data_IF_608840728010
#
_entry.id   IF_608840728010
#
_cell.length_a   1.000
_cell.length_b   1.000
_cell.length_c   1.000
_cell.angle_alpha   90.00
_cell.angle_beta   90.00
_cell.angle_gamma   90.00
#
_symmetry.space_group_name_H-M   'P 1'
#
loop_
_entity.id
_entity.type
_entity.pdbx_description
1 polymer ?
#
# COMPACT_ATOMS: atom_id res chain seq x y z
N UNK A 1 -8.50 10.16 23.32
CA UNK A 1 -8.14 8.86 21.96
C UNK A 1 -6.98 8.23 22.33
N UNK A 2 -7.01 6.94 23.01
CA UNK A 2 -5.56 6.53 23.43
C UNK A 2 -5.19 5.72 21.39
N UNK A 3 -3.56 6.17 21.09
CA UNK A 3 -2.99 6.39 20.32
C UNK A 3 -1.91 4.86 20.65
N UNK A 4 -2.34 2.95 20.29
CA UNK A 4 -1.80 1.74 20.01
C UNK A 4 -0.73 2.04 19.80
N UNK A 5 0.28 1.63 20.10
CA UNK A 5 1.39 1.39 20.03
C UNK A 5 1.61 0.56 18.96
N UNK A 6 2.58 0.52 17.89
CA UNK A 6 2.57 -0.54 16.67
C UNK A 6 2.19 -1.62 16.87
N UNK A 7 2.99 -2.18 17.83
CA UNK A 7 2.97 -3.20 17.97
C UNK A 7 1.10 -3.97 18.68
N UNK A 8 0.72 -2.99 19.33
CA UNK A 8 -0.55 -3.39 19.50
C UNK A 8 -1.43 -3.43 18.43
N UNK A 9 -1.33 -2.21 17.64
CA UNK A 9 -2.47 -2.36 16.40
C UNK A 9 -2.13 -3.51 15.35
N UNK A 10 -0.60 -4.10 15.55
CA UNK A 10 -0.59 -5.29 15.04
C UNK A 10 -1.16 -6.42 15.67
N UNK A 11 -1.35 -6.38 16.78
CA UNK A 11 -1.72 -7.72 17.75
C UNK A 11 -2.93 -7.83 18.23
N UNK A 12 -3.47 -6.77 17.94
CA UNK A 12 -4.95 -6.70 18.51
C UNK A 12 -5.88 -7.56 17.51
N UNK A 13 -6.05 -7.01 16.95
CA UNK A 13 -6.82 -7.60 14.91
C UNK A 13 -6.37 -8.83 14.76
N UNK A 14 -5.22 -9.51 15.54
CA UNK A 14 -5.10 -11.19 15.18
C UNK A 14 -5.44 -11.91 16.53
N UNK A 15 -6.47 -11.16 17.42
CA UNK A 15 -6.91 -11.58 18.51
C UNK A 15 -8.40 -11.42 18.29
N UNK A 16 -9.30 -11.28 17.04
CA UNK A 16 -10.40 -11.31 16.87
C UNK A 16 -11.07 -12.63 16.26
N UNK A 17 -12.33 -13.01 16.87
CA UNK A 17 -12.81 -14.66 15.93
C UNK A 17 -12.47 -14.10 14.48
N UNK A 18 -12.10 -15.29 13.78
CA UNK A 18 -11.96 -15.07 12.56
C UNK A 18 -10.56 -14.47 12.12
N UNK A 19 -9.70 -14.10 12.58
CA UNK A 19 -8.42 -13.35 12.31
C UNK A 19 -7.38 -14.25 12.02
N UNK A 20 -7.81 -16.12 12.29
CA UNK A 20 -6.64 -17.30 11.85
C UNK A 20 -7.32 -17.40 10.09
N UNK A 21 -8.24 -17.53 9.43
CA UNK A 21 -8.83 -17.35 8.57
C UNK A 21 -8.40 -16.06 7.90
N UNK A 22 -8.54 -15.10 7.91
CA UNK A 22 -7.97 -13.98 7.23
C UNK A 22 -6.31 -14.24 6.83
N UNK A 23 -5.73 -14.75 7.99
CA UNK A 23 -4.18 -14.76 7.41
C UNK A 23 -4.13 -15.91 6.88
N UNK A 24 -4.92 -17.08 7.07
CA UNK A 24 -4.36 -18.07 6.11
C UNK A 24 -5.05 -17.98 4.50
N UNK A 25 -5.75 -16.80 4.32
CA UNK A 25 -6.32 -16.37 3.47
C UNK A 25 -5.12 -15.89 2.62
N UNK A 26 -4.09 -14.93 3.29
CA UNK A 26 -3.56 -13.77 2.80
C UNK A 26 -2.21 -14.84 2.46
N UNK A 27 -1.26 -15.92 3.03
CA UNK A 27 -0.30 -16.45 3.30
C UNK A 27 -0.28 -17.83 2.31
N UNK A 28 -1.83 -17.93 2.00
CA UNK A 28 -1.89 -18.93 0.51
C UNK A 28 -2.76 -18.27 -0.52
N UNK A 29 -2.64 -17.23 -0.81
CA UNK A 29 -3.27 -16.50 -2.02
C UNK A 29 -1.92 -16.40 -3.18
N UNK A 30 -2.17 -17.38 -4.04
CA UNK A 30 -0.91 -17.26 -4.72
C UNK A 30 -1.98 -17.39 -6.58
N UNK A 31 -3.12 -16.97 -6.54
CA UNK A 31 -3.66 -16.50 -7.71
C UNK A 31 -4.18 -15.50 -8.21
N UNK A 32 -3.96 -14.38 -7.47
CA UNK A 32 -3.98 -12.63 -8.00
C UNK A 32 -3.48 -12.59 -9.40
N UNK A 33 -4.21 -11.65 -10.08
CA UNK A 33 -3.31 -10.82 -10.86
C UNK A 33 -2.32 -9.80 -10.55
N UNK A 34 -0.91 -10.01 -11.22
CA UNK A 34 -0.04 -9.19 -10.79
C UNK A 34 -0.16 -7.73 -10.87
N UNK A 35 0.55 -6.92 -9.86
CA UNK A 35 0.80 -5.25 -10.36
C UNK A 35 1.04 -5.21 -11.65
N UNK A 36 1.93 -5.67 -12.64
CA UNK A 36 1.60 -5.71 -13.65
C UNK A 36 0.59 -5.86 -14.54
N UNK A 37 -0.34 -6.84 -14.41
CA UNK A 37 -1.41 -7.21 -15.26
C UNK A 37 -2.76 -5.83 -14.70
N UNK A 38 -2.34 -5.07 -13.52
CA UNK A 38 -3.51 -4.91 -12.90
C UNK A 38 -3.34 -2.65 -13.66
N UNK A 39 -2.15 -2.74 -13.12
CA UNK A 39 -1.91 -1.15 -13.79
C UNK A 39 -1.93 -0.37 -14.54
N UNK A 40 -1.45 -1.17 -16.30
CA UNK A 40 -2.34 -0.39 -17.43
C UNK A 40 -3.55 -0.39 -17.45
N UNK A 41 -4.63 -0.93 -16.23
CA UNK A 41 -5.92 -0.90 -16.28
C UNK A 41 -6.81 0.85 -15.86
N UNK A 42 -5.60 0.98 -14.76
CA UNK A 42 -6.09 2.03 -13.92
C UNK A 42 -6.37 3.24 -14.08
N UNK A 43 -7.40 3.85 -14.56
CA UNK A 43 -7.61 5.02 -15.18
C UNK A 43 -7.43 6.26 -14.76
N UNK A 44 -7.34 6.40 -13.07
CA UNK A 44 -6.78 6.73 -11.68
C UNK A 44 -5.28 7.23 -11.99
N UNK A 45 -4.57 8.28 -11.15
CA UNK A 45 -3.45 8.65 -11.18
C UNK A 45 -3.05 7.35 -10.04
N UNK A 46 -1.67 7.17 -10.31
CA UNK A 46 -0.76 5.98 -9.21
C UNK A 46 0.26 6.46 -8.85
N UNK A 47 0.69 6.01 -7.75
CA UNK A 47 2.02 7.01 -6.90
C UNK A 47 3.01 5.39 -6.63
N UNK A 48 3.84 5.44 -7.38
CA UNK A 48 4.54 4.21 -6.76
C UNK A 48 5.99 4.55 -5.90
N UNK A 49 6.20 4.03 -4.55
CA UNK A 49 6.67 4.04 -4.02
C UNK A 49 7.74 3.41 -3.31
N UNK A 50 8.95 2.69 -3.43
CA UNK A 50 9.76 1.95 -2.87
C UNK A 50 10.97 1.86 -2.46
N UNK A 51 11.12 0.99 -1.11
CA UNK A 51 12.43 0.80 -0.56
C UNK A 51 13.81 0.70 -1.09
N UNK A 52 14.60 1.51 -0.80
CA UNK A 52 16.15 1.22 -1.63
C UNK A 52 16.41 0.06 -0.75
N UNK A 53 16.09 -0.19 0.00
CA UNK A 53 16.77 -1.33 1.18
C UNK A 53 15.69 -1.77 2.10
N UNK A 54 14.86 -2.20 0.68
CA UNK A 54 13.61 -3.33 1.28
C UNK A 54 14.18 -5.01 1.24
N UNK A 55 14.27 -5.29 2.38
CA UNK A 55 15.01 -6.88 2.63
C UNK A 55 14.06 -8.04 1.71
N UNK A 56 13.19 -7.71 1.21
CA UNK A 56 12.04 -8.58 0.35
C UNK A 56 12.09 -8.55 -0.70
N UNK A 57 12.28 -7.59 -1.40
CA UNK A 57 11.97 -6.93 -3.03
C UNK A 57 13.39 -6.02 -3.76
N UNK A 58 13.86 -6.19 -4.28
CA UNK A 58 14.39 -5.75 -4.68
C UNK A 58 14.34 -4.28 -5.48
N UNK A 59 15.13 -2.94 -5.29
CA UNK A 59 14.63 -2.39 -6.08
C UNK A 59 14.87 -1.95 -7.31
N UNK A 60 15.87 -2.72 -8.33
CA UNK A 60 15.61 -3.12 -9.14
C UNK A 60 13.77 -3.27 -9.86
N UNK A 61 13.16 -3.94 -9.12
CA UNK A 61 11.32 -3.76 -9.51
C UNK A 61 10.82 -2.91 -9.14
N UNK A 62 11.21 -1.97 -8.28
CA UNK A 62 10.35 -0.79 -8.02
C UNK A 62 10.68 0.25 -9.37
N UNK A 63 12.16 0.07 -9.50
CA UNK A 63 12.80 1.47 -10.77
C UNK A 63 11.66 0.96 -12.34
N UNK A 64 11.57 -0.46 -12.25
CA UNK A 64 10.51 -1.01 -13.82
C UNK A 64 9.13 -0.01 -13.29
N UNK A 65 8.53 0.48 -12.97
CA UNK A 65 6.89 0.86 -12.70
C UNK A 65 7.56 2.65 -12.83
N UNK A 66 9.07 3.64 -12.38
CA UNK A 66 9.18 4.72 -12.03
C UNK A 66 10.30 5.15 -10.75
N UNK A 67 10.84 5.92 -11.38
CA UNK A 67 11.96 6.44 -10.36
C UNK A 67 10.95 6.90 -8.95
N UNK A 68 11.51 6.58 -7.86
CA UNK A 68 11.36 7.01 -6.71
C UNK A 68 12.10 6.52 -5.54
N UNK A 69 12.71 7.33 -4.28
CA UNK A 69 13.32 6.79 -3.43
C UNK A 69 12.42 6.84 -2.26
N UNK A 70 12.25 5.93 -1.34
CA UNK A 70 11.25 5.67 -0.39
C UNK A 70 11.92 4.98 0.66
N UNK A 71 11.57 4.82 1.73
CA UNK A 71 11.63 3.59 2.61
C UNK A 71 10.25 3.24 3.14
N UNK A 72 9.95 2.09 3.21
CA UNK A 72 8.57 1.63 4.17
C UNK A 72 8.25 2.81 5.33
N UNK A 73 7.13 3.13 5.13
CA UNK A 73 6.00 4.46 5.83
C UNK A 73 5.56 4.17 6.63
N UNK A 74 5.85 2.77 7.51
CA UNK A 74 6.13 2.35 9.01
C UNK A 74 7.65 3.08 9.72
N UNK A 75 8.49 2.55 8.61
CA UNK A 75 10.34 3.61 9.19
C UNK A 75 9.96 4.86 9.29
N UNK A 76 9.96 5.34 7.99
CA UNK A 76 9.98 7.21 7.54
C UNK A 76 9.00 7.37 7.46
N UNK A 77 8.04 7.29 7.90
CA UNK A 77 6.64 8.49 7.61
C UNK A 77 6.81 9.68 7.59
N UNK A 78 7.81 10.89 7.66
CA UNK A 78 8.01 12.03 7.69
C UNK A 78 8.71 12.33 6.16
N UNK A 79 9.32 10.95 5.81
CA UNK A 79 9.31 10.78 4.08
C UNK A 79 8.48 10.65 3.01
N UNK A 80 7.40 9.72 3.85
CA UNK A 80 6.20 9.11 2.76
C UNK A 80 4.84 10.02 2.99
N UNK A 81 4.77 10.10 4.10
CA UNK A 81 3.35 10.98 4.29
C UNK A 81 3.37 12.38 3.28
N UNK A 82 4.69 13.28 3.52
CA UNK A 82 4.42 14.27 2.24
C UNK A 82 4.03 13.88 0.67
N UNK A 83 4.55 13.03 0.50
CA UNK A 83 4.30 12.21 -1.04
C UNK A 83 3.02 11.76 -1.02
N UNK A 84 2.38 10.83 -0.07
CA UNK A 84 0.96 10.46 -0.03
C UNK A 84 0.30 11.95 -0.44
N UNK A 85 0.15 12.79 0.66
CA UNK A 85 -0.80 14.08 0.95
C UNK A 85 -0.49 14.64 -0.81
N UNK A 86 0.73 14.95 -1.32
CA UNK A 86 1.02 16.05 -2.48
C UNK A 86 0.35 14.82 -3.80
N UNK A 87 -0.08 13.20 -3.97
CA UNK A 87 -0.52 13.13 -5.10
C UNK A 87 -2.18 13.71 -4.28
N UNK A 88 -2.66 12.98 -3.56
CA UNK A 88 -3.80 13.48 -2.93
C UNK A 88 -4.57 14.44 -3.43
N UNK A 89 -3.63 15.74 -2.52
CA UNK A 89 -3.81 17.21 -3.29
C UNK A 89 -3.65 17.87 -4.79
N UNK A 90 -3.09 16.58 -5.38
CA UNK A 90 -3.12 17.04 -7.05
C UNK A 90 -4.48 16.53 -7.57
N UNK A 91 -5.25 15.15 -7.25
CA UNK A 91 -5.81 14.67 -7.63
C UNK A 91 -7.56 14.77 -6.57
N UNK A 92 -7.62 14.79 -5.55
CA UNK A 92 -8.58 15.22 -4.77
C UNK A 92 -9.77 15.90 -5.67
N UNK A 93 -9.60 16.84 -6.50
CA UNK A 93 -10.42 17.61 -7.34
C UNK A 93 -11.35 16.68 -8.91
N UNK A 94 -10.66 15.57 -8.80
CA UNK A 94 -10.69 15.13 -9.91
C UNK A 94 -11.98 13.81 -10.03
N UNK A 95 -12.28 13.63 -9.33
CA UNK A 95 -13.14 12.25 -8.55
C UNK A 95 -15.06 12.54 -8.30
N UNK A 96 -15.96 13.21 -9.78
CA UNK A 96 -16.75 13.12 -9.84
C UNK A 96 -17.79 11.60 -10.70
N UNK A 97 -16.99 10.78 -10.93
CA UNK A 97 -17.32 9.54 -10.92
C UNK A 97 -16.68 8.28 -10.09
N UNK A 98 -17.14 7.99 -9.01
CA UNK A 98 -17.17 6.74 -8.46
C UNK A 98 -18.56 5.89 -8.97
N UNK A 99 -17.85 5.03 -10.04
CA UNK A 99 -18.84 4.22 -9.85
C UNK A 99 -19.75 3.35 -8.56
N UNK A 100 -20.88 3.18 -8.73
CA UNK A 100 -21.21 1.93 -7.43
C UNK A 100 -20.98 0.80 -8.22
N UNK A 101 -20.15 0.27 -7.13
CA UNK A 101 -20.27 -1.47 -7.05
C UNK A 101 -19.13 -2.01 -6.59
N UNK A 102 -18.08 -1.58 -6.06
CA UNK A 102 -17.07 -2.55 -5.03
C UNK A 102 -18.05 -2.46 -3.37
#
# INVERSE_FOLDING_TARGET
MTVLSITEAIIQPGLEPGAVDVFLEFICYYGGPLPEDLLPQFKCPVLVAWGEKDPWDTIKLGRAYGNFDAAPQDEKPEMVNPLIKSVVARHSKSSTALAPGI
#
